data_IF_774878654260
#
_entry.id   IF_774878654260
#
_cell.length_a   1.000
_cell.length_b   1.000
_cell.length_c   1.000
_cell.angle_alpha   90.00
_cell.angle_beta   90.00
_cell.angle_gamma   90.00
#
_symmetry.space_group_name_H-M   'P 1'
#
loop_
_entity.id
_entity.type
_entity.pdbx_description
1 polymer ?
#
# COMPACT_ATOMS: atom_id res chain seq x y z
N UNK A 1 15.54 -15.54 4.46
CA UNK A 1 14.94 -14.56 4.48
C UNK A 1 14.98 -14.40 3.04
N UNK A 2 13.32 -14.93 2.72
CA UNK A 2 13.06 -14.55 1.19
C UNK A 2 12.41 -13.31 1.24
N UNK A 3 13.13 -12.48 0.54
CA UNK A 3 12.38 -10.82 0.10
C UNK A 3 11.32 -11.47 -0.74
N UNK A 4 10.06 -11.71 -0.54
CA UNK A 4 9.25 -11.76 -1.31
C UNK A 4 9.08 -10.21 -2.05
N UNK A 5 9.92 -10.21 -3.39
CA UNK A 5 9.66 -9.19 -4.26
C UNK A 5 7.93 -9.52 -4.55
N UNK A 6 7.10 -8.73 -4.33
CA UNK A 6 5.93 -8.63 -4.23
C UNK A 6 5.64 -7.24 -5.42
N UNK A 7 5.89 -7.36 -6.29
CA UNK A 7 5.88 -6.85 -7.61
C UNK A 7 4.88 -5.83 -7.24
N UNK A 8 4.76 -4.62 -6.55
CA UNK A 8 3.43 -3.77 -6.70
C UNK A 8 3.84 -3.12 -8.00
N UNK A 9 2.68 -2.74 -8.97
CA UNK A 9 2.91 -2.18 -9.94
C UNK A 9 3.34 -0.07 -9.35
N UNK A 10 4.52 0.45 -9.53
CA UNK A 10 4.54 1.95 -9.21
C UNK A 10 3.62 2.66 -9.44
N UNK A 11 2.81 2.41 -10.74
CA UNK A 11 1.19 3.34 -10.63
C UNK A 11 0.47 3.43 -9.38
N UNK A 12 0.12 1.89 -9.25
CA UNK A 12 -0.91 1.94 -7.77
C UNK A 12 -0.32 2.68 -6.97
N UNK A 13 0.64 2.63 -6.61
CA UNK A 13 1.47 3.08 -5.31
C UNK A 13 1.67 4.62 -5.08
N UNK A 14 2.38 5.80 -6.18
CA UNK A 14 1.81 6.90 -6.77
C UNK A 14 -0.09 6.91 -7.08
N UNK A 15 -0.64 6.22 -7.51
CA UNK A 15 -1.98 6.42 -6.91
C UNK A 15 -2.64 6.81 -5.62
N UNK A 16 -2.13 5.76 -5.09
CA UNK A 16 -2.25 5.72 -3.42
C UNK A 16 -1.96 7.18 -2.66
N UNK A 17 -0.27 7.42 -3.23
CA UNK A 17 0.04 8.39 -2.65
C UNK A 17 -0.68 9.84 -2.62
N UNK A 18 -1.13 9.73 -4.69
CA UNK A 18 -1.96 11.28 -4.77
C UNK A 18 -2.94 11.41 -4.26
N UNK A 19 -3.73 10.58 -3.65
CA UNK A 19 -5.05 10.29 -3.30
C UNK A 19 -4.91 10.48 -1.53
N UNK A 20 -3.95 10.02 -1.08
CA UNK A 20 -4.65 9.98 0.48
C UNK A 20 -3.44 11.39 1.22
N UNK A 21 -2.51 11.63 0.25
CA UNK A 21 -1.47 12.22 1.00
C UNK A 21 -0.37 11.69 1.66
N UNK A 22 0.69 12.58 2.65
CA UNK A 22 1.53 12.29 3.26
C UNK A 22 1.38 12.90 4.54
N UNK A 23 1.49 11.80 5.48
CA UNK A 23 1.66 12.59 7.27
C UNK A 23 2.90 11.95 7.62
N UNK A 24 3.78 12.86 7.83
CA UNK A 24 4.26 11.81 8.68
C UNK A 24 4.66 11.86 10.33
N UNK A 25 3.94 12.56 10.74
CA UNK A 25 3.37 12.77 12.21
C UNK A 25 1.83 11.86 12.33
N UNK A 26 1.90 11.08 13.89
CA UNK A 26 0.13 10.48 13.76
C UNK A 26 -0.22 11.58 14.27
N UNK A 27 -1.93 11.06 13.78
CA UNK A 27 -2.63 12.31 13.64
C UNK A 27 -3.93 11.52 14.03
N UNK A 28 -5.05 11.88 14.69
CA UNK A 28 -6.36 11.16 14.60
C UNK A 28 -7.22 11.93 13.19
N UNK A 29 -7.42 10.53 12.84
CA UNK A 29 -8.70 10.66 11.91
C UNK A 29 -10.03 10.97 12.13
N UNK A 30 -11.10 11.10 11.68
CA UNK A 30 -12.31 11.56 12.07
C UNK A 30 -12.86 10.61 12.59
N UNK A 31 -12.80 9.07 12.69
CA UNK A 31 -13.39 8.45 13.60
C UNK A 31 -12.41 8.11 14.59
N UNK A 32 -11.66 8.94 15.08
CA UNK A 32 -11.22 8.65 16.28
C UNK A 32 -9.39 7.79 16.42
N UNK A 33 -9.46 7.04 14.92
CA UNK A 33 -8.19 6.17 15.39
C UNK A 33 -7.01 6.78 14.56
N UNK A 34 -5.74 6.66 15.56
CA UNK A 34 -4.56 6.71 15.29
C UNK A 34 -4.16 6.39 13.85
N UNK A 35 -3.74 7.17 12.83
CA UNK A 35 -3.33 7.07 11.75
C UNK A 35 -2.06 7.88 11.33
N UNK A 36 -1.08 7.14 10.23
CA UNK A 36 -0.15 7.89 10.18
C UNK A 36 0.69 8.00 8.93
N UNK A 37 1.86 7.92 7.70
CA UNK A 37 1.96 7.80 6.52
C UNK A 37 0.82 8.39 5.55
N UNK A 38 0.94 7.33 4.51
CA UNK A 38 -0.51 7.15 3.64
C UNK A 38 -1.81 6.53 3.87
N UNK A 39 -2.51 7.06 5.09
CA UNK A 39 -3.00 6.42 5.78
C UNK A 39 -3.58 4.96 6.86
N UNK A 40 -2.03 4.81 7.11
CA UNK A 40 -1.84 3.41 8.01
C UNK A 40 -2.01 3.77 9.48
N UNK A 41 -2.60 2.70 9.62
CA UNK A 41 -3.15 2.45 11.27
C UNK A 41 -2.84 0.59 11.89
N UNK A 42 -2.52 0.92 12.89
CA UNK A 42 -2.48 -0.29 13.74
C UNK A 42 -2.16 0.01 15.19
N UNK A 43 -1.76 -1.04 15.93
CA UNK A 43 -1.72 -0.98 17.37
C UNK A 43 0.03 -0.55 17.43
N UNK A 44 0.89 -0.37 16.37
CA UNK A 44 2.16 0.68 16.16
C UNK A 44 2.15 2.15 15.86
N UNK A 45 1.24 2.43 15.94
CA UNK A 45 -0.21 3.89 15.75
C UNK A 45 0.15 4.41 16.89
N UNK A 46 0.94 5.58 17.68
CA UNK A 46 0.54 5.85 19.00
C UNK A 46 1.18 7.25 18.94
N UNK A 47 0.18 7.98 19.91
CA UNK A 47 0.63 9.68 20.09
C UNK A 47 2.23 10.19 20.19
N UNK A 48 2.09 11.31 19.17
CA UNK A 48 3.50 11.78 19.17
C UNK A 48 4.56 10.67 17.95
N UNK A 49 3.96 9.70 17.53
CA UNK A 49 4.89 9.15 16.83
C UNK A 49 5.43 10.08 15.32
N UNK A 50 6.51 9.78 14.93
CA UNK A 50 6.60 10.63 13.88
C UNK A 50 7.90 9.64 13.31
N UNK A 51 7.67 9.63 11.83
CA UNK A 51 8.34 8.90 10.73
C UNK A 51 9.25 9.61 9.43
N UNK A 52 10.06 9.11 8.67
CA UNK A 52 10.48 9.15 7.84
C UNK A 52 9.81 9.28 6.25
N UNK A 53 9.99 9.70 5.17
CA UNK A 53 9.01 9.67 4.16
C UNK A 53 9.22 7.88 3.70
N UNK A 54 10.82 7.35 4.39
CA UNK A 54 10.88 6.10 3.72
C UNK A 54 10.33 4.98 4.29
N UNK A 55 10.19 5.42 5.74
CA UNK A 55 9.11 4.85 6.77
C UNK A 55 7.84 4.75 6.27
N UNK A 56 7.22 5.69 5.67
CA UNK A 56 5.72 5.89 4.98
C UNK A 56 5.88 5.16 3.74
N UNK A 57 6.81 5.30 2.95
CA UNK A 57 6.85 4.34 2.08
C UNK A 57 6.97 3.24 2.24
N UNK A 58 7.76 2.30 3.00
CA UNK A 58 7.89 1.25 3.88
C UNK A 58 6.37 0.48 4.04
N UNK A 59 5.92 1.31 5.22
CA UNK A 59 4.17 0.82 5.76
C UNK A 59 3.56 1.09 4.22
N UNK A 60 3.71 1.77 3.60
CA UNK A 60 2.65 1.64 2.85
C UNK A 60 2.72 0.22 1.85
N UNK A 61 4.14 0.15 1.19
CA UNK A 61 3.99 -1.23 0.76
C UNK A 61 3.49 -2.59 1.74
N UNK A 62 3.96 -2.53 2.86
CA UNK A 62 3.11 -2.92 3.72
C UNK A 62 1.81 -3.52 3.62
N UNK A 63 0.78 -2.45 3.67
CA UNK A 63 -0.57 -2.08 3.89
C UNK A 63 -1.19 -2.41 2.53
N UNK A 64 -0.32 -2.26 1.21
CA UNK A 64 -1.09 -3.04 0.01
C UNK A 64 -0.62 -4.56 -0.24
N UNK A 65 0.66 -5.01 0.03
CA UNK A 65 1.08 -5.94 0.61
C UNK A 65 -0.55 -7.05 1.22
N UNK A 66 -0.63 -6.87 2.12
CA UNK A 66 -1.71 -7.12 2.98
C UNK A 66 -3.46 -7.14 2.06
N UNK A 67 -3.41 -5.77 1.50
CA UNK A 67 -4.89 -6.06 0.94
C UNK A 67 -4.38 -6.89 -0.35
N UNK A 68 -3.39 -6.84 -0.84
CA UNK A 68 -3.89 -7.96 -2.54
C UNK A 68 -3.49 -9.11 -1.87
N UNK A 69 -2.64 -9.65 -0.61
CA UNK A 69 -2.83 -11.31 -0.41
C UNK A 69 -4.04 -11.64 -0.03
N UNK A 70 -4.91 -10.74 0.90
CA UNK A 70 -6.50 -10.95 1.22
C UNK A 70 -7.41 -10.63 -0.80
N UNK A 71 -7.19 -10.34 -1.06
CA UNK A 71 -8.05 -9.76 -2.59
C UNK A 71 -7.56 -11.50 -3.26
N UNK A 72 -6.23 -11.69 -3.25
CA UNK A 72 -6.00 -13.23 -3.71
C UNK A 72 -6.22 -14.35 -3.38
N UNK A 73 -6.97 -14.23 -1.70
CA UNK A 73 -7.32 -15.65 -1.48
C UNK A 73 -8.75 -15.53 -1.34
N UNK A 74 -9.75 -14.62 -1.47
CA UNK A 74 -10.90 -14.35 -2.04
C UNK A 74 -11.31 -14.44 -3.23
N UNK A 75 -10.62 -13.88 -4.53
CA UNK A 75 -10.45 -14.13 -6.20
C UNK A 75 -9.66 -14.73 -6.69
N UNK A 76 -8.97 -16.30 -6.28
CA UNK A 76 -7.78 -16.81 -7.13
C UNK A 76 -7.79 -16.47 -8.24
N UNK A 77 -8.97 -16.58 -8.97
CA UNK A 77 -8.96 -16.15 -11.04
C UNK A 77 -8.33 -14.99 -10.80
N UNK A 78 -8.26 -14.07 -9.78
CA UNK A 78 -7.10 -12.76 -10.53
C UNK A 78 -5.09 -12.89 -9.91
N UNK A 79 -5.31 -14.21 -9.62
CA UNK A 79 -3.81 -14.93 -9.18
C UNK A 79 -3.27 -15.07 -10.90
N UNK A 80 -4.21 -15.60 -11.73
CA UNK A 80 -4.28 -15.98 -13.32
C UNK A 80 -4.32 -14.52 -14.23
N UNK A 81 -4.75 -13.17 -13.97
CA UNK A 81 -5.40 -12.57 -14.36
C UNK A 81 -4.42 -11.67 -14.53
N UNK A 82 -3.40 -11.66 -13.48
CA UNK A 82 -1.70 -10.99 -13.58
C UNK A 82 -1.13 -12.16 -15.00
N UNK A 83 -1.08 -11.76 -16.06
CA UNK A 83 -0.41 -12.57 -17.02
C UNK A 83 1.06 -12.57 -16.49
N UNK A 84 1.49 -13.31 -16.94
CA UNK A 84 2.85 -13.79 -17.02
C UNK A 84 3.69 -12.59 -17.34
N UNK A 85 4.92 -12.81 -16.81
CA UNK A 85 5.83 -11.42 -16.59
C UNK A 85 6.72 -11.25 -18.03
N UNK A 86 5.96 -10.88 -19.11
CA UNK A 86 5.99 -10.10 -20.23
C UNK A 86 5.89 -8.57 -20.08
N UNK A 87 6.72 -7.88 -20.18
CA UNK A 87 7.14 -6.71 -20.73
C UNK A 87 6.17 -6.44 -21.82
N UNK A 88 5.26 -5.62 -21.41
CA UNK A 88 4.43 -4.65 -22.52
C UNK A 88 3.55 -4.18 -22.10
N UNK A 89 3.41 -2.97 -21.86
CA UNK A 89 2.40 -1.46 -21.73
C UNK A 89 0.77 -1.81 -21.83
N UNK A 90 0.52 -1.35 -20.86
CA UNK A 90 -0.80 -1.25 -20.12
C UNK A 90 -1.08 -0.65 -21.35
N UNK A 91 -2.03 -1.13 -22.11
CA UNK A 91 -3.23 -0.67 -23.56
C UNK A 91 -3.93 -0.10 -22.38
N UNK A 92 -4.46 1.37 -22.44
CA UNK A 92 -5.72 1.85 -21.86
C UNK A 92 -6.80 1.88 -22.73
N UNK A 93 -7.92 1.09 -21.85
CA UNK A 93 -9.45 1.48 -22.49
C UNK A 93 -9.72 2.13 -21.51
N UNK A 94 -10.52 3.63 -21.62
CA UNK A 94 -11.44 4.15 -21.32
C UNK A 94 -12.62 3.48 -21.66
#
# INVERSE_FOLDING_TARGET
MKIAFFIYPQPLLDLIKRFEGLRLSAYHCPAGIWTIGYGHTGSDVFENLVITEQQADDLLKWDVSKCLSQVFTVSPILINAGGKPHIGYWRFCF
#
